data_IF_880410464592
#
_entry.id   IF_880410464592
#
_cell.length_a   1.000
_cell.length_b   1.000
_cell.length_c   1.000
_cell.angle_alpha   90.00
_cell.angle_beta   90.00
_cell.angle_gamma   90.00
#
_symmetry.space_group_name_H-M   'P 1'
#
loop_
_entity.id
_entity.type
_entity.pdbx_description
1 polymer ?
#
# COMPACT_ATOMS: atom_id res chain seq x y z
N UNK A 1 14.81 33.41 13.22
CA UNK A 1 14.76 31.75 12.83
C UNK A 1 15.50 31.04 11.26
N UNK A 2 16.91 30.82 12.12
CA UNK A 2 17.68 30.16 11.05
C UNK A 2 16.73 28.95 10.75
N UNK A 3 16.74 28.88 9.15
CA UNK A 3 15.94 27.66 8.50
C UNK A 3 17.35 26.66 8.76
N UNK A 4 17.06 25.47 9.90
CA UNK A 4 17.60 24.26 10.08
C UNK A 4 17.97 23.31 8.99
N UNK A 5 19.00 23.54 8.32
CA UNK A 5 19.35 22.69 6.85
C UNK A 5 19.31 21.13 7.64
N UNK A 6 18.81 20.15 6.37
CA UNK A 6 18.10 18.70 6.64
C UNK A 6 19.72 18.43 7.00
N UNK A 7 20.27 17.22 8.05
CA UNK A 7 21.07 17.04 8.39
C UNK A 7 21.24 15.43 7.39
N UNK A 8 22.69 15.02 7.36
CA UNK A 8 22.75 13.94 6.73
C UNK A 8 22.37 12.55 7.46
N UNK A 9 22.03 11.57 7.16
CA UNK A 9 21.89 10.21 7.45
C UNK A 9 22.85 9.56 8.11
N UNK A 10 23.14 9.63 9.15
CA UNK A 10 24.60 9.32 10.12
C UNK A 10 24.19 8.36 11.34
N UNK A 11 25.29 7.52 11.60
CA UNK A 11 25.20 6.58 12.76
C UNK A 11 25.18 7.15 13.97
N UNK A 12 25.74 8.68 14.04
CA UNK A 12 25.27 9.97 15.17
C UNK A 12 24.12 10.23 15.52
N UNK A 13 23.10 10.12 14.53
CA UNK A 13 22.00 11.21 14.39
C UNK A 13 21.36 10.33 15.11
N UNK A 14 20.65 11.61 15.96
CA UNK A 14 19.76 11.08 16.85
C UNK A 14 17.81 10.40 16.42
N UNK A 15 17.84 9.33 17.13
CA UNK A 15 16.52 9.38 16.59
C UNK A 15 15.54 9.95 16.42
N UNK A 16 15.37 10.59 17.21
CA UNK A 16 14.00 12.16 17.72
C UNK A 16 14.50 13.08 16.99
N UNK A 17 15.90 13.69 16.13
CA UNK A 17 15.72 14.64 15.06
C UNK A 17 15.66 13.82 13.62
N UNK A 18 16.33 12.51 13.49
CA UNK A 18 15.74 11.77 12.17
C UNK A 18 14.35 11.31 11.46
N UNK A 19 13.29 11.34 12.80
CA UNK A 19 12.11 11.51 12.78
C UNK A 19 11.02 12.82 12.26
N UNK A 20 12.02 14.04 12.65
CA UNK A 20 11.66 15.38 11.88
C UNK A 20 11.79 15.42 10.20
N UNK A 21 12.56 14.73 9.85
CA UNK A 21 13.06 14.99 8.56
C UNK A 21 12.48 13.86 7.67
N UNK A 22 12.13 14.06 6.38
CA UNK A 22 11.33 13.23 5.80
C UNK A 22 13.15 12.88 4.91
N UNK A 23 12.76 11.31 4.71
CA UNK A 23 13.82 10.48 4.32
C UNK A 23 13.53 9.80 2.78
N UNK A 24 14.46 10.05 1.97
CA UNK A 24 13.98 9.05 0.39
C UNK A 24 14.30 7.22 1.08
N UNK A 25 13.34 6.11 0.04
CA UNK A 25 14.20 5.34 0.10
C UNK A 25 15.25 5.02 -0.11
N UNK A 26 16.39 5.72 -1.05
CA UNK A 26 17.84 5.62 -1.62
C UNK A 26 18.59 5.56 -0.44
N UNK A 27 18.15 6.86 0.28
CA UNK A 27 18.84 6.90 1.30
C UNK A 27 19.00 6.39 3.09
N UNK A 28 17.72 5.59 2.87
CA UNK A 28 17.34 5.01 3.96
C UNK A 28 18.33 3.32 3.22
N UNK A 29 18.10 2.89 2.46
CA UNK A 29 18.73 1.72 1.82
C UNK A 29 20.33 2.11 1.96
N UNK A 30 20.49 2.87 1.67
CA UNK A 30 21.93 3.42 1.74
C UNK A 30 22.89 3.00 2.70
N UNK A 31 22.35 4.49 3.74
CA UNK A 31 22.30 3.63 5.49
C UNK A 31 22.24 2.58 6.06
N UNK A 32 21.44 1.61 5.52
CA UNK A 32 21.17 0.04 5.97
C UNK A 32 22.16 -0.39 5.74
N UNK A 33 22.39 -0.57 4.34
CA UNK A 33 23.91 -1.35 3.84
C UNK A 33 25.14 -1.06 4.02
N UNK A 34 24.93 0.19 4.13
CA UNK A 34 26.63 0.96 5.05
C UNK A 34 26.36 -0.08 6.50
N UNK A 35 25.47 0.05 7.03
CA UNK A 35 25.45 -0.81 8.48
C UNK A 35 25.16 -2.13 9.07
N UNK A 36 24.90 -2.81 7.42
CA UNK A 36 25.19 -4.43 7.34
C UNK A 36 24.14 -5.14 8.10
N UNK A 37 22.67 -4.45 7.76
CA UNK A 37 21.46 -4.32 8.11
C UNK A 37 20.73 -4.58 6.78
N UNK A 38 19.28 -5.22 7.07
CA UNK A 38 18.70 -5.44 5.84
C UNK A 38 17.86 -4.31 5.19
N UNK A 39 18.39 -4.18 3.79
CA UNK A 39 17.68 -2.98 2.73
C UNK A 39 16.08 -3.68 2.39
N UNK A 40 16.08 -4.23 2.56
CA UNK A 40 14.55 -4.96 1.86
C UNK A 40 13.33 -4.44 2.94
N UNK A 41 12.01 -4.11 1.94
CA UNK A 41 10.76 -3.97 2.67
C UNK A 41 10.31 -2.16 1.87
N UNK A 42 9.19 -2.20 2.24
CA UNK A 42 8.46 -0.99 1.94
C UNK A 42 9.10 0.35 3.14
N UNK A 43 8.68 1.39 2.66
CA UNK A 43 9.47 2.75 2.76
C UNK A 43 9.17 2.71 4.58
N UNK A 44 8.34 2.64 4.87
CA UNK A 44 8.06 2.49 6.44
C UNK A 44 8.82 1.67 7.17
N UNK A 45 9.05 0.17 6.41
CA UNK A 45 9.73 -0.60 7.03
C UNK A 45 11.12 -0.20 7.37
N UNK A 46 11.91 0.48 6.71
CA UNK A 46 13.19 0.63 6.16
C UNK A 46 13.12 1.56 7.15
N UNK A 47 11.89 2.49 7.24
CA UNK A 47 12.37 4.13 8.29
C UNK A 47 12.25 3.78 9.78
N UNK A 48 11.12 2.24 10.04
CA UNK A 48 11.66 1.63 11.36
C UNK A 48 12.92 1.23 11.53
N UNK A 49 13.18 0.45 10.99
CA UNK A 49 14.76 -0.03 11.09
C UNK A 49 15.70 0.92 11.39
N UNK A 50 15.70 2.22 10.51
CA UNK A 50 16.71 2.89 10.92
C UNK A 50 16.45 3.65 11.91
N UNK A 51 15.14 4.13 12.19
CA UNK A 51 15.12 4.45 13.84
C UNK A 51 15.09 4.04 14.70
N UNK A 52 14.97 2.30 14.57
CA UNK A 52 15.69 1.35 15.49
C UNK A 52 17.40 1.16 16.17
N UNK A 53 17.65 1.11 14.57
CA UNK A 53 19.45 1.35 14.65
C UNK A 53 19.56 2.89 15.80
N UNK A 54 19.20 3.63 15.47
CA UNK A 54 19.98 5.24 16.09
C UNK A 54 19.30 5.26 17.87
N UNK A 55 18.23 4.35 17.98
CA UNK A 55 17.98 4.62 19.54
C UNK A 55 18.66 3.73 20.36
N UNK A 56 19.31 2.31 19.65
CA UNK A 56 19.88 1.10 20.43
C UNK A 56 21.21 0.96 20.29
N UNK A 57 21.75 1.94 19.11
CA UNK A 57 23.44 1.83 19.00
C UNK A 57 23.78 -0.09 18.27
N UNK A 58 22.98 -0.70 18.71
CA UNK A 58 23.10 -2.29 18.56
C UNK A 58 23.01 -2.63 16.71
N UNK A 59 23.78 -2.87 16.11
CA UNK A 59 23.67 -3.74 15.05
C UNK A 59 23.71 -5.21 15.29
N UNK A 60 21.90 -5.22 15.66
CA UNK A 60 21.74 -6.62 16.69
C UNK A 60 21.41 -7.49 15.45
N UNK A 61 22.65 -8.45 15.56
CA UNK A 61 22.42 -9.67 15.33
C UNK A 61 21.54 -10.30 14.46
N UNK A 62 21.13 -10.28 13.20
CA UNK A 62 20.45 -11.26 12.47
C UNK A 62 19.63 -12.30 13.76
N UNK A 63 18.49 -12.07 13.05
CA UNK A 63 17.41 -13.24 12.59
C UNK A 63 16.96 -12.29 11.07
N UNK A 64 17.63 -12.54 9.89
CA UNK A 64 16.74 -12.86 8.86
C UNK A 64 15.45 -13.99 9.32
N UNK A 65 14.29 -13.19 9.05
CA UNK A 65 13.41 -13.55 9.02
C UNK A 65 13.21 -14.98 8.68
N UNK A 66 12.83 -16.77 9.54
CA UNK A 66 13.01 -17.26 8.94
C UNK A 66 12.38 -17.47 7.19
N UNK A 67 12.97 -17.86 6.33
CA UNK A 67 13.07 -17.64 4.84
C UNK A 67 11.44 -18.12 4.73
N UNK A 68 10.42 -17.72 4.65
CA UNK A 68 9.02 -18.30 4.50
C UNK A 68 9.46 -19.67 3.31
N UNK A 69 9.41 -20.65 3.37
CA UNK A 69 9.51 -21.92 3.89
C UNK A 69 9.22 -21.80 1.62
N UNK A 70 9.60 -23.55 1.13
CA UNK A 70 8.96 -22.88 -0.25
C UNK A 70 7.74 -22.16 -0.93
N UNK A 71 7.78 -21.57 -1.87
CA UNK A 71 6.07 -20.80 -2.17
C UNK A 71 4.99 -21.69 -2.30
N UNK A 72 3.96 -21.95 -2.26
CA UNK A 72 2.89 -22.64 -2.71
C UNK A 72 3.04 -23.01 -4.21
N UNK A 73 3.54 -21.89 -5.05
CA UNK A 73 3.17 -22.39 -6.29
C UNK A 73 4.61 -22.85 -6.52
N UNK A 74 5.47 -23.50 -6.00
CA UNK A 74 6.45 -24.51 -6.35
C UNK A 74 5.99 -25.72 -6.00
N UNK A 75 4.96 -26.12 -5.22
CA UNK A 75 4.52 -26.71 -5.24
C UNK A 75 4.86 -28.44 -6.15
N UNK A 76 5.33 -29.78 -6.44
CA UNK A 76 5.10 -30.58 -7.53
C UNK A 76 3.79 -30.85 -8.06
N UNK A 77 3.68 -30.61 -9.27
CA UNK A 77 2.17 -31.01 -9.35
C UNK A 77 1.53 -29.85 -9.59
N UNK A 78 2.05 -28.42 -9.19
CA UNK A 78 0.66 -26.90 -9.24
C UNK A 78 0.13 -27.18 -7.94
N UNK A 79 -0.45 -25.46 -8.25
CA UNK A 79 -1.70 -25.36 -7.57
C UNK A 79 -2.96 -26.20 -7.37
N UNK A 80 -3.50 -26.25 -6.49
CA UNK A 80 -4.74 -27.27 -6.69
C UNK A 80 -5.94 -26.31 -5.84
N UNK A 81 -7.39 -26.38 -5.96
CA UNK A 81 -8.11 -26.22 -4.93
C UNK A 81 -7.96 -26.32 -3.38
N UNK A 82 -7.65 -27.68 -3.52
CA UNK A 82 -7.45 -28.10 -2.28
C UNK A 82 -6.33 -27.87 -1.33
N UNK A 83 -5.04 -26.60 -2.27
CA UNK A 83 -3.85 -26.62 -1.78
C UNK A 83 -3.95 -25.75 -0.45
N UNK A 84 -3.60 -26.29 0.87
CA UNK A 84 -3.70 -25.07 1.65
C UNK A 84 -2.44 -23.59 1.80
N UNK A 85 -2.94 -22.30 1.88
CA UNK A 85 -2.35 -21.51 1.77
C UNK A 85 -1.31 -21.50 2.64
N UNK A 86 -0.29 -21.27 2.81
CA UNK A 86 1.05 -21.39 3.81
C UNK A 86 1.84 -20.06 3.40
N UNK A 87 2.26 -20.05 2.38
CA UNK A 87 3.26 -18.99 1.46
C UNK A 87 2.99 -18.71 0.29
N UNK A 88 2.22 -17.78 0.42
CA UNK A 88 1.29 -16.97 -0.74
C UNK A 88 2.33 -16.15 -1.56
N UNK A 89 2.12 -15.80 -2.64
CA UNK A 89 2.64 -14.76 -3.35
C UNK A 89 2.03 -14.45 -5.12
N UNK A 90 2.13 -13.46 -5.18
CA UNK A 90 1.71 -12.96 -6.97
C UNK A 90 2.84 -13.19 -7.73
N UNK A 91 2.81 -14.47 -8.01
CA UNK A 91 3.83 -14.85 -9.27
C UNK A 91 3.14 -15.74 -10.06
N UNK A 92 3.75 -16.30 -11.28
CA UNK A 92 3.35 -16.32 -12.41
C UNK A 92 2.53 -17.55 -12.46
N UNK A 93 2.99 -18.53 -11.68
CA UNK A 93 2.46 -19.90 -11.49
C UNK A 93 1.05 -19.32 -10.70
N UNK A 94 1.22 -18.43 -9.91
CA UNK A 94 0.15 -18.92 -8.72
C UNK A 94 -1.18 -18.02 -9.58
N UNK A 95 -0.30 -16.66 -10.70
CA UNK A 95 -1.68 -16.27 -11.74
C UNK A 95 -2.10 -17.74 -12.95
N UNK A 96 -1.38 -18.22 -13.60
CA UNK A 96 -2.03 -19.44 -14.10
C UNK A 96 -2.68 -20.31 -13.78
N UNK A 97 -3.02 -20.62 -12.42
CA UNK A 97 -3.81 -21.37 -11.45
C UNK A 97 -5.02 -20.56 -11.38
N UNK A 98 -5.19 -19.34 -10.91
CA UNK A 98 -6.20 -18.12 -11.23
C UNK A 98 -6.73 -18.13 -12.34
N UNK A 99 -6.16 -18.18 -13.38
CA UNK A 99 -6.82 -18.05 -14.71
C UNK A 99 -7.39 -18.89 -15.42
N UNK A 100 -7.21 -20.39 -14.49
CA UNK A 100 -8.08 -21.67 -14.90
C UNK A 100 -9.42 -21.63 -14.20
N UNK A 101 -9.75 -20.79 -13.12
CA UNK A 101 -10.66 -20.71 -12.41
C UNK A 101 -11.37 -19.73 -12.47
N UNK A 102 -10.69 -18.34 -12.93
CA UNK A 102 -11.19 -17.38 -12.67
C UNK A 102 -11.70 -16.54 -14.12
N UNK A 103 -12.55 -16.36 -14.53
CA UNK A 103 -12.57 -15.54 -16.00
C UNK A 103 -12.16 -14.05 -15.48
N UNK A 104 -11.49 -13.22 -16.64
CA UNK A 104 -11.04 -12.04 -16.60
C UNK A 104 -10.26 -11.76 -15.31
N UNK A 105 -9.82 -12.50 -14.89
CA UNK A 105 -8.71 -12.56 -14.01
C UNK A 105 -7.70 -11.59 -13.84
N UNK A 106 -7.56 -10.93 -12.60
CA UNK A 106 -6.78 -9.60 -11.88
C UNK A 106 -6.46 -10.25 -10.28
N UNK A 107 -5.12 -10.17 -9.94
CA UNK A 107 -4.76 -9.35 -8.72
C UNK A 107 -5.30 -8.53 -7.73
N UNK A 108 -6.34 -8.57 -7.51
CA UNK A 108 -7.39 -7.43 -6.56
C UNK A 108 -6.73 -7.12 -5.22
N UNK A 109 -7.46 -6.30 -4.27
CA UNK A 109 -6.58 -5.83 -3.00
C UNK A 109 -7.19 -7.05 -2.23
N UNK A 110 -8.02 -7.91 -2.50
CA UNK A 110 -8.19 -8.93 -1.56
C UNK A 110 -7.25 -10.18 -1.63
N UNK A 111 -6.61 -10.47 -2.98
CA UNK A 111 -5.74 -11.64 -2.80
C UNK A 111 -4.22 -10.73 -2.78
N UNK A 112 -3.80 -9.64 -3.00
CA UNK A 112 -3.35 -9.09 -2.40
C UNK A 112 -2.15 -8.74 -1.03
N UNK A 113 -3.45 -8.79 -0.05
CA UNK A 113 -3.39 -8.94 1.07
C UNK A 113 -2.69 -10.28 1.69
N UNK A 114 -3.33 -11.36 1.71
CA UNK A 114 -2.27 -12.76 1.71
C UNK A 114 -1.00 -12.61 1.34
N UNK A 115 -0.17 -11.70 0.16
CA UNK A 115 1.06 -12.04 0.14
C UNK A 115 1.75 -10.85 1.03
N UNK A 116 0.95 -10.10 1.71
CA UNK A 116 1.73 -9.25 2.83
C UNK A 116 1.84 -9.67 4.06
N UNK A 117 1.70 -11.09 4.17
CA UNK A 117 1.38 -11.77 5.36
C UNK A 117 -0.22 -12.08 6.03
N UNK A 118 -0.51 -13.32 5.42
CA UNK A 118 -1.42 -13.59 6.70
C UNK A 118 -0.41 -15.26 6.72
N UNK A 119 -1.02 -15.14 8.23
CA UNK A 119 -0.59 -16.50 8.61
C UNK A 119 -1.65 -17.03 9.88
N UNK A 120 -1.69 -18.06 9.89
CA UNK A 120 -2.11 -19.01 10.71
C UNK A 120 -4.10 -19.33 10.34
N UNK A 121 -4.65 -18.66 9.50
CA UNK A 121 -5.91 -18.93 8.45
C UNK A 121 -5.84 -20.21 7.93
N UNK A 122 -6.78 -21.06 8.70
CA UNK A 122 -6.65 -22.53 8.06
C UNK A 122 -7.55 -22.25 6.26
N UNK A 123 -6.71 -22.14 5.16
CA UNK A 123 -7.41 -21.68 4.14
C UNK A 123 -6.45 -22.29 2.36
N UNK A 124 -8.00 -22.61 1.99
CA UNK A 124 -7.03 -23.13 0.37
C UNK A 124 -7.22 -22.43 -0.44
N UNK A 125 -6.78 -22.60 -1.62
CA UNK A 125 -6.39 -22.04 -2.92
C UNK A 125 -8.11 -21.75 -3.36
N UNK A 126 -8.61 -22.71 -3.09
CA UNK A 126 -10.49 -22.85 -3.12
C UNK A 126 -11.31 -21.65 -2.63
N UNK A 127 -10.67 -21.35 -1.37
CA UNK A 127 -11.39 -20.32 -0.74
C UNK A 127 -10.74 -19.00 -1.29
N UNK A 128 -9.50 -18.97 -1.62
CA UNK A 128 -8.91 -17.76 -2.39
C UNK A 128 -9.62 -17.20 -3.62
N UNK A 129 -10.52 -18.76 -4.65
CA UNK A 129 -11.04 -18.23 -5.80
C UNK A 129 -12.27 -17.87 -5.59
N UNK A 130 -13.04 -18.37 -4.29
CA UNK A 130 -14.18 -17.73 -3.65
C UNK A 130 -14.53 -16.89 -3.09
N UNK A 131 -13.47 -16.05 -2.11
CA UNK A 131 -13.11 -14.79 -2.45
C UNK A 131 -13.38 -13.81 -2.95
N UNK A 132 -12.28 -14.28 -4.09
CA UNK A 132 -11.99 -13.24 -5.11
C UNK A 132 -13.00 -12.97 -5.96
N UNK A 133 -13.98 -14.63 -6.17
CA UNK A 133 -15.30 -14.06 -6.58
C UNK A 133 -16.31 -12.92 -6.09
N UNK A 134 -15.83 -13.11 -4.73
CA UNK A 134 -17.10 -12.55 -3.84
C UNK A 134 -16.67 -10.71 -3.29
N UNK A 135 -15.06 -10.24 -3.37
CA UNK A 135 -14.58 -9.22 -3.40
C UNK A 135 -14.88 -8.30 -4.93
N UNK A 136 -14.99 -9.07 -6.26
CA UNK A 136 -15.52 -8.77 -7.87
C UNK A 136 -16.84 -8.12 -7.89
N UNK A 137 -17.68 -9.02 -7.45
CA UNK A 137 -18.93 -8.95 -7.33
C UNK A 137 -19.38 -7.87 -6.24
N UNK A 138 -18.46 -7.25 -5.04
CA UNK A 138 -18.35 -6.40 -4.14
C UNK A 138 -17.90 -5.13 -4.88
N UNK A 139 -17.24 -4.94 -5.68
CA UNK A 139 -16.27 -4.16 -6.74
C UNK A 139 -17.60 -3.43 -8.08
N UNK A 140 -18.16 -4.72 -9.00
CA UNK A 140 -18.78 -4.18 -9.39
C UNK A 140 -20.75 -3.68 -8.60
N UNK A 141 -20.44 -3.74 -7.86
CA UNK A 141 -21.67 -3.00 -6.81
C UNK A 141 -21.63 -1.91 -5.92
N UNK A 142 -19.97 -1.29 -6.41
CA UNK A 142 -19.59 -0.36 -5.79
C UNK A 142 -19.16 -0.17 -4.42
N UNK A 143 -19.41 -1.15 -4.00
CA UNK A 143 -19.14 -1.47 -2.44
C UNK A 143 -17.88 -1.30 -1.71
N UNK A 144 -16.77 -1.09 -2.77
CA UNK A 144 -15.05 -0.99 -2.05
C UNK A 144 -15.28 0.69 -1.87
N UNK A 145 -14.52 0.60 -0.67
CA UNK A 145 -13.81 2.16 0.25
C UNK A 145 -12.38 2.15 -0.51
N UNK A 146 -12.91 3.16 -1.27
CA UNK A 146 -11.63 3.66 -2.39
C UNK A 146 -10.61 4.19 -1.01
N UNK A 147 -9.97 3.55 -0.61
CA UNK A 147 -8.77 4.38 -0.02
C UNK A 147 -8.46 5.59 0.03
N UNK A 148 -8.13 6.07 1.14
CA UNK A 148 -8.36 8.21 1.49
C UNK A 148 -6.90 7.96 0.56
N UNK A 149 -5.70 7.56 0.32
CA UNK A 149 -4.51 8.01 -0.89
C UNK A 149 -5.05 7.91 -2.35
N UNK A 150 -6.22 7.63 -2.53
CA UNK A 150 -6.93 7.52 -3.80
C UNK A 150 -8.32 8.40 -4.09
N UNK A 151 -8.74 9.10 -3.09
CA UNK A 151 -9.82 9.92 -3.04
C UNK A 151 -9.45 11.01 -3.56
N UNK A 152 -8.02 11.60 -3.47
CA UNK A 152 -7.74 12.56 -4.73
C UNK A 152 -7.72 12.45 -5.74
N UNK A 153 -7.17 11.17 -6.17
CA UNK A 153 -7.03 10.64 -8.06
C UNK A 153 -8.90 10.75 -8.31
N UNK A 154 -9.28 10.05 -7.41
CA UNK A 154 -10.68 9.94 -8.23
C UNK A 154 -11.30 11.71 -8.10
N UNK A 155 -11.30 12.37 -7.07
CA UNK A 155 -11.60 13.63 -7.22
C UNK A 155 -11.39 14.59 -8.42
N UNK A 156 -10.06 14.76 -8.34
CA UNK A 156 -9.02 14.94 -9.91
C UNK A 156 -10.22 14.53 -10.89
N UNK A 157 -10.02 13.36 -11.68
CA UNK A 157 -11.25 12.89 -12.44
C UNK A 157 -12.37 13.21 -12.42
N UNK A 158 -13.44 12.85 -11.71
CA UNK A 158 -14.23 13.15 -11.53
C UNK A 158 -14.53 15.24 -11.64
N UNK A 159 -13.66 15.79 -11.72
CA UNK A 159 -13.35 17.69 -11.88
C UNK A 159 -13.32 17.39 -12.94
N UNK A 160 -12.55 17.07 -13.34
CA UNK A 160 -12.23 17.43 -15.23
C UNK A 160 -13.25 16.62 -16.15
N UNK A 161 -13.97 15.84 -15.72
CA UNK A 161 -14.70 14.92 -16.41
C UNK A 161 -16.39 16.14 -16.31
N UNK A 162 -16.65 16.57 -15.31
CA UNK A 162 -17.52 17.63 -14.83
C UNK A 162 -17.12 19.19 -15.28
N UNK A 163 -16.03 19.48 -15.47
CA UNK A 163 -16.10 20.61 -15.96
C UNK A 163 -14.94 21.08 -16.83
N UNK A 164 -15.26 20.34 -18.06
CA UNK A 164 -14.62 20.74 -19.57
C UNK A 164 -13.91 22.21 -19.30
N UNK A 165 -12.49 22.47 -19.77
CA UNK A 165 -11.73 23.38 -19.58
C UNK A 165 -11.65 23.87 -18.12
N UNK A 166 -11.62 23.46 -17.13
CA UNK A 166 -11.47 23.79 -15.62
C UNK A 166 -9.63 23.81 -15.47
N UNK A 167 -9.14 24.55 -14.70
CA UNK A 167 -7.85 24.78 -14.66
C UNK A 167 -7.58 23.69 -13.41
N UNK A 168 -6.47 23.57 -12.90
CA UNK A 168 -5.61 22.53 -11.85
C UNK A 168 -5.63 23.32 -10.95
N UNK A 169 -5.96 24.79 -10.91
CA UNK A 169 -5.88 25.51 -9.45
C UNK A 169 -7.20 25.55 -8.96
N UNK A 170 -8.54 25.66 -9.46
CA UNK A 170 -9.76 25.60 -9.74
C UNK A 170 -10.02 24.12 -9.14
N UNK A 171 -9.57 22.68 -9.52
CA UNK A 171 -9.37 21.98 -8.90
C UNK A 171 -8.92 21.73 -7.40
N UNK A 172 -7.22 22.15 -7.49
CA UNK A 172 -6.98 22.39 -5.75
C UNK A 172 -7.60 23.04 -5.13
N UNK A 173 -8.38 23.97 -5.43
CA UNK A 173 -9.32 24.80 -4.51
C UNK A 173 -10.27 23.71 -4.00
N UNK A 174 -11.06 23.47 -4.89
CA UNK A 174 -12.47 22.78 -5.01
C UNK A 174 -11.95 21.06 -4.18
N UNK A 175 -10.58 20.72 -4.10
CA UNK A 175 -10.00 19.50 -3.25
C UNK A 175 -9.86 20.19 -1.99
N UNK A 176 -9.34 21.32 -1.78
CA UNK A 176 -8.52 21.48 -0.52
C UNK A 176 -9.70 22.19 0.33
N UNK A 177 -11.06 22.81 0.06
CA UNK A 177 -12.41 22.61 0.42
C UNK A 177 -13.04 21.27 0.59
N UNK A 178 -12.96 20.26 0.27
CA UNK A 178 -13.73 19.27 0.58
C UNK A 178 -12.90 18.45 1.62
N UNK A 179 -11.87 18.40 1.20
CA UNK A 179 -10.77 17.05 2.52
C UNK A 179 -10.93 17.87 3.99
N UNK A 180 -11.39 19.17 4.21
CA UNK A 180 -11.47 19.51 5.60
C UNK A 180 -12.72 19.67 5.93
N UNK A 181 -13.74 19.27 5.07
CA UNK A 181 -14.76 18.84 5.55
C UNK A 181 -15.43 17.56 6.28
N UNK A 182 -16.50 17.48 7.03
CA UNK A 182 -17.13 16.50 7.43
C UNK A 182 -17.36 15.39 6.44
N UNK A 183 -17.27 14.20 5.84
CA UNK A 183 -18.06 13.12 4.60
C UNK A 183 -17.07 12.77 3.86
N UNK A 184 -17.16 12.13 3.09
CA UNK A 184 -16.62 11.57 1.74
C UNK A 184 -16.16 13.13 0.67
N UNK A 185 -14.68 13.02 0.98
CA UNK A 185 -13.76 13.91 -0.40
C UNK A 185 -14.54 13.98 -1.56
N UNK A 186 -15.32 13.84 -2.30
CA UNK A 186 -16.32 13.35 -3.36
C UNK A 186 -16.08 14.72 -4.40
N UNK A 187 -15.96 14.86 -5.81
CA UNK A 187 -16.35 15.75 -6.40
C UNK A 187 -18.38 16.36 -6.39
N UNK A 188 -18.57 14.83 -6.23
CA UNK A 188 -19.67 15.04 -6.07
C UNK A 188 -20.47 15.94 -4.98
N UNK A 189 -19.76 15.39 -3.91
CA UNK A 189 -20.27 16.48 -2.61
C UNK A 189 -19.86 17.48 -2.16
N UNK A 190 -18.57 17.93 -2.94
CA UNK A 190 -18.05 19.29 -3.07
C UNK A 190 -19.41 20.05 -4.02
N UNK A 191 -19.58 19.44 -4.74
CA UNK A 191 -20.91 20.20 -6.04
C UNK A 191 -21.90 20.26 -5.05
N UNK A 192 -22.36 19.78 -4.59
CA UNK A 192 -23.81 19.50 -3.87
C UNK A 192 -23.72 20.23 -2.71
N UNK A 193 -22.19 20.77 -1.99
CA UNK A 193 -22.33 22.01 -1.35
C UNK A 193 -22.26 23.28 -1.57
N UNK A 194 -21.40 22.80 -2.72
CA UNK A 194 -21.30 24.58 -3.63
C UNK A 194 -22.44 24.81 -4.31
N UNK A 195 -22.96 24.20 -4.45
CA UNK A 195 -24.70 24.50 -5.47
C UNK A 195 -25.29 25.04 -3.87
N UNK A 196 -25.47 24.48 -2.90
CA UNK A 196 -26.37 24.82 -1.69
C UNK A 196 -25.63 26.15 -1.06
N UNK A 197 -24.54 26.45 -1.38
CA UNK A 197 -24.03 28.12 -0.47
C UNK A 197 -24.51 28.92 -1.78
N UNK A 198 -24.67 29.27 -3.16
CA UNK A 198 -24.63 29.89 -3.42
C UNK A 198 -26.70 30.26 -4.31
N UNK A 199 -27.59 29.39 -3.62
CA UNK A 199 -28.78 29.43 -3.41
C UNK A 199 -29.47 29.92 -1.61
#
# INVERSE_FOLDING_TARGET
MAASARPKLTPSLDAKTFGKWYWEVKELVAFLREQGLSSTGLKADLTKRVREFLSTGDVAERRAAPGKGPRDSAIPGGLKLSTPVQNYNNDAATRSFFEKHLDGFRFNEYLRGFAKGISGQKITYGDLVEGWKKAEKKRSEGKQEIGKQFEYNQFTRDFFAANSGGSRKEMMEAWRTIRNCEGPNTYKEFARRNKRKRS
#
